data_IF_029295492575
#
_entry.id   IF_029295492575
#
_cell.length_a   1.000
_cell.length_b   1.000
_cell.length_c   1.000
_cell.angle_alpha   90.00
_cell.angle_beta   90.00
_cell.angle_gamma   90.00
#
_symmetry.space_group_name_H-M   'P 1'
#
loop_
_entity.id
_entity.type
_entity.pdbx_description
1 polymer ?
#
# COMPACT_ATOMS: atom_id res chain seq x y z
N UNK A 1 -17.74 2.98 -23.05
CA UNK A 1 -16.79 3.21 -22.16
C UNK A 1 -15.88 2.41 -21.64
N UNK A 2 -15.50 1.09 -22.21
CA UNK A 2 -15.17 0.33 -21.06
C UNK A 2 -14.23 0.71 -19.78
N UNK A 3 -14.74 0.11 -18.43
CA UNK A 3 -13.90 0.43 -17.19
C UNK A 3 -13.07 -0.52 -17.47
N UNK A 4 -11.82 -0.07 -17.93
CA UNK A 4 -10.90 -1.41 -17.75
C UNK A 4 -10.40 -1.89 -15.84
N UNK A 5 -11.42 -2.78 -15.49
CA UNK A 5 -11.66 -2.56 -13.61
C UNK A 5 -10.00 -3.78 -14.36
N UNK A 6 -8.52 -2.96 -13.12
CA UNK A 6 -7.42 -3.63 -13.40
C UNK A 6 -8.16 -4.34 -11.50
N UNK A 7 -8.41 -6.00 -11.84
CA UNK A 7 -8.60 -6.24 -10.31
C UNK A 7 -7.12 -6.80 -9.91
N UNK A 8 -6.66 -5.70 -8.73
CA UNK A 8 -5.57 -5.85 -7.81
C UNK A 8 -5.98 -6.45 -7.27
N UNK A 9 -5.23 -8.05 -7.18
CA UNK A 9 -5.33 -8.91 -6.25
C UNK A 9 -4.52 -8.52 -4.89
N UNK A 10 -5.08 -7.80 -3.75
CA UNK A 10 -4.37 -7.74 -2.48
C UNK A 10 -4.71 -8.69 -1.51
N UNK A 11 -3.87 -9.42 -1.17
CA UNK A 11 -4.30 -10.16 0.07
C UNK A 11 -4.51 -9.26 1.24
N UNK A 12 -5.07 -10.15 2.73
CA UNK A 12 -5.68 -9.15 3.29
C UNK A 12 -4.60 -8.63 4.43
N UNK A 13 -3.02 -9.75 4.10
CA UNK A 13 -1.89 -9.07 4.87
C UNK A 13 -1.12 -7.50 3.80
N UNK A 14 -1.65 -7.63 3.03
CA UNK A 14 -1.30 -6.23 1.68
C UNK A 14 -2.44 -5.25 2.46
N UNK A 15 -3.59 -5.58 2.19
CA UNK A 15 -4.54 -4.48 3.33
C UNK A 15 -3.62 -4.04 4.56
N UNK A 16 -3.66 -4.77 5.65
CA UNK A 16 -3.36 -4.79 7.05
C UNK A 16 -2.10 -3.77 6.79
N UNK A 17 -1.00 -4.49 6.11
CA UNK A 17 0.39 -3.50 5.93
C UNK A 17 0.08 -2.24 5.29
N UNK A 18 -1.31 -1.92 4.53
CA UNK A 18 -1.20 -0.71 4.04
C UNK A 18 -1.51 0.11 4.73
N UNK A 19 -2.60 -0.17 5.65
CA UNK A 19 -2.74 0.59 6.28
C UNK A 19 -2.53 0.87 7.83
N UNK A 20 -1.23 0.12 8.49
CA UNK A 20 -0.42 0.14 9.19
C UNK A 20 0.83 1.41 8.84
N UNK A 21 0.93 1.28 7.57
CA UNK A 21 2.06 2.03 6.84
C UNK A 21 1.65 3.44 6.98
N UNK A 22 0.07 3.80 6.46
CA UNK A 22 -0.52 5.13 6.33
C UNK A 22 -0.65 5.07 7.66
N UNK A 23 -1.11 5.07 8.72
CA UNK A 23 -1.10 5.38 10.40
C UNK A 23 0.02 5.64 10.72
N UNK A 24 1.39 5.05 10.26
CA UNK A 24 3.05 5.41 10.60
C UNK A 24 3.17 6.72 9.96
N UNK A 25 2.77 7.16 8.48
CA UNK A 25 3.14 7.74 8.27
C UNK A 25 2.15 9.39 8.68
N UNK A 26 1.08 9.13 9.11
CA UNK A 26 0.49 10.16 9.70
C UNK A 26 0.80 10.31 10.77
N UNK A 27 1.19 9.53 11.63
CA UNK A 27 1.75 9.95 13.30
C UNK A 27 3.23 10.54 12.99
N UNK A 28 3.91 10.33 12.19
CA UNK A 28 5.03 10.90 12.00
C UNK A 28 5.28 12.33 11.65
N UNK A 29 3.93 12.19 11.20
CA UNK A 29 4.01 13.60 10.58
C UNK A 29 3.45 14.60 11.29
N UNK A 30 2.32 14.05 12.10
CA UNK A 30 1.75 14.88 13.79
C UNK A 30 2.90 15.25 14.11
N UNK A 31 3.45 14.07 14.85
CA UNK A 31 5.22 14.49 15.85
C UNK A 31 6.12 15.25 15.18
N UNK A 32 6.20 15.46 13.63
CA UNK A 32 7.60 15.91 13.32
C UNK A 32 7.03 17.79 13.39
N UNK A 33 5.59 18.20 13.80
CA UNK A 33 5.23 19.43 13.54
C UNK A 33 4.29 19.77 15.18
N UNK A 34 3.74 19.08 15.90
CA UNK A 34 3.81 18.91 17.10
C UNK A 34 4.24 18.33 17.89
N UNK A 35 4.99 18.59 19.42
CA UNK A 35 5.70 18.04 20.52
C UNK A 35 4.67 17.46 21.24
N UNK A 36 5.49 15.68 21.58
CA UNK A 36 4.55 14.83 21.71
C UNK A 36 3.88 15.27 23.68
N UNK A 37 4.84 16.45 24.42
CA UNK A 37 4.13 16.62 25.46
C UNK A 37 2.83 17.91 25.20
N UNK A 38 2.65 17.93 24.15
CA UNK A 38 2.00 19.21 23.81
C UNK A 38 0.66 18.51 23.29
N UNK A 39 0.39 16.80 22.94
CA UNK A 39 -0.73 16.48 22.71
C UNK A 39 -1.10 15.80 23.92
N UNK A 40 -2.66 16.13 23.96
CA UNK A 40 -3.17 15.30 25.16
C UNK A 40 -3.77 13.73 24.56
N UNK A 41 -4.45 13.92 22.87
CA UNK A 41 -5.03 12.97 22.95
C UNK A 41 -4.60 12.59 21.40
N UNK A 42 -4.27 11.47 20.88
CA UNK A 42 -4.03 11.26 19.41
C UNK A 42 -4.67 10.25 19.57
N UNK A 43 -5.60 10.10 18.51
CA UNK A 43 -6.34 8.69 17.91
C UNK A 43 -6.12 8.59 16.31
N UNK A 44 -5.60 7.79 15.92
CA UNK A 44 -5.28 7.91 13.97
C UNK A 44 -5.64 5.95 14.01
N UNK A 45 -6.94 5.82 13.26
CA UNK A 45 -7.44 4.85 12.15
C UNK A 45 -7.59 4.76 11.32
N UNK A 46 -6.61 3.45 10.79
CA UNK A 46 -6.95 3.42 9.37
C UNK A 46 -7.35 2.32 8.91
N UNK A 47 -8.69 2.05 8.01
CA UNK A 47 -9.42 1.31 8.05
C UNK A 47 -8.79 0.92 6.14
N UNK A 48 -9.83 -0.69 6.24
CA UNK A 48 -10.01 -0.91 5.14
C UNK A 48 -11.35 -1.76 4.71
N UNK A 49 -11.98 -1.55 3.90
CA UNK A 49 -12.92 -2.66 3.50
C UNK A 49 -13.03 -3.19 2.37
N UNK A 50 -13.47 -4.16 1.84
CA UNK A 50 -13.33 -5.13 0.93
C UNK A 50 -14.60 -5.42 0.67
N UNK A 51 -15.48 -4.66 -0.49
CA UNK A 51 -17.18 -4.84 -0.94
C UNK A 51 -16.60 -5.15 -2.40
N UNK A 52 -17.50 -4.83 -3.43
CA UNK A 52 -16.93 -4.76 -4.77
C UNK A 52 -15.44 -4.18 -5.57
N UNK A 53 -15.12 -2.98 -4.55
CA UNK A 53 -13.63 -2.16 -4.57
C UNK A 53 -13.37 -2.35 -2.98
N UNK A 54 -12.20 -1.35 -2.96
CA UNK A 54 -11.19 -1.80 -1.82
C UNK A 54 -11.16 -0.27 -1.47
N UNK A 55 -11.99 -0.04 -0.44
CA UNK A 55 -12.33 1.46 0.23
C UNK A 55 -11.08 1.68 1.09
N UNK A 56 -10.23 3.06 1.36
CA UNK A 56 -9.80 2.91 2.71
C UNK A 56 -10.27 4.33 3.40
N UNK A 57 -10.22 4.39 4.48
CA UNK A 57 -10.69 5.29 5.54
C UNK A 57 -9.51 5.77 6.44
N UNK A 58 -9.72 7.04 6.43
CA UNK A 58 -8.48 7.56 8.02
C UNK A 58 -9.49 8.41 8.55
N UNK A 59 -9.32 8.22 9.60
CA UNK A 59 -9.89 9.38 10.96
C UNK A 59 -8.34 9.83 11.69
N UNK A 60 -8.83 10.81 11.89
CA UNK A 60 -7.54 11.89 13.22
C UNK A 60 -8.40 12.40 13.90
N UNK A 61 -8.39 11.94 15.08
CA UNK A 61 -8.53 12.43 16.57
C UNK A 61 -7.49 13.17 17.37
N UNK A 62 -7.04 14.30 17.06
CA UNK A 62 -6.22 15.11 17.58
C UNK A 62 -6.63 16.53 18.63
N UNK A 63 -6.21 16.22 20.46
CA UNK A 63 -6.18 17.26 21.24
C UNK A 63 -5.15 17.20 21.54
N UNK A 64 -5.14 18.70 21.35
CA UNK A 64 -3.83 19.11 21.87
C UNK A 64 -3.66 20.33 23.29
N UNK A 65 -2.66 20.83 23.57
CA UNK A 65 -2.59 21.51 24.90
C UNK A 65 -2.78 22.89 24.43
N UNK A 66 -3.94 24.05 25.29
CA UNK A 66 -3.71 25.19 24.86
C UNK A 66 -2.23 26.43 24.46
N UNK A 67 -1.35 25.84 25.18
CA UNK A 67 -0.02 26.49 25.02
C UNK A 67 0.58 25.85 23.81
N UNK A 68 -0.16 24.88 23.04
CA UNK A 68 0.67 24.23 21.95
C UNK A 68 0.15 25.63 20.40
N UNK A 69 1.55 26.08 19.88
CA UNK A 69 1.10 26.80 19.32
C UNK A 69 0.88 26.13 17.42
N UNK A 70 0.06 25.87 17.52
CA UNK A 70 -0.32 24.13 16.01
C UNK A 70 -1.58 24.68 15.73
N UNK A 71 -1.78 24.66 14.33
CA UNK A 71 -2.93 24.80 13.63
C UNK A 71 -3.51 23.49 13.96
N UNK A 72 -4.89 22.87 14.98
CA UNK A 72 -5.07 21.40 15.12
C UNK A 72 -5.60 21.04 13.62
N UNK A 73 -7.06 21.66 13.06
CA UNK A 73 -7.20 21.68 11.70
C UNK A 73 -6.57 21.63 10.65
N UNK A 74 -5.52 22.73 10.26
CA UNK A 74 -4.65 21.92 9.17
C UNK A 74 -3.57 21.17 9.21
N UNK A 75 -3.62 20.82 10.63
CA UNK A 75 -1.91 19.18 11.04
C UNK A 75 -3.14 18.07 10.64
N UNK A 76 -4.63 17.96 10.97
CA UNK A 76 -4.82 16.89 11.01
C UNK A 76 -5.53 16.57 9.56
N UNK A 77 -5.75 17.69 8.58
CA UNK A 77 -6.18 17.53 7.00
C UNK A 77 -5.04 17.05 6.63
N UNK A 78 -3.39 17.76 7.01
CA UNK A 78 -2.56 17.56 6.22
C UNK A 78 -1.87 16.10 6.47
N UNK A 79 -1.85 15.37 7.53
CA UNK A 79 -2.27 14.16 8.16
C UNK A 79 -2.61 13.33 6.91
N UNK A 80 -3.87 13.40 7.46
CA UNK A 80 -5.00 12.41 6.30
C UNK A 80 -4.16 12.47 4.92
N UNK A 81 -3.97 14.10 4.31
CA UNK A 81 -3.29 13.64 3.08
C UNK A 81 -2.36 12.85 2.92
N UNK A 82 -1.07 12.78 3.87
CA UNK A 82 0.12 12.30 3.85
C UNK A 82 -0.45 10.54 4.31
N UNK A 83 -1.40 10.35 5.07
CA UNK A 83 -1.87 8.77 4.98
C UNK A 83 -2.44 8.34 3.85
N UNK A 84 -3.42 8.67 3.01
CA UNK A 84 -3.67 8.72 1.95
C UNK A 84 -2.76 8.52 0.59
N UNK A 85 -1.74 9.41 0.72
CA UNK A 85 -0.55 9.30 -0.33
C UNK A 85 0.20 8.22 -0.02
N UNK A 86 0.75 8.10 0.68
CA UNK A 86 1.24 6.25 1.05
C UNK A 86 0.22 5.23 0.82
N UNK A 87 -0.81 5.62 1.08
CA UNK A 87 -1.87 4.01 0.54
C UNK A 87 -1.63 4.43 -1.11
N UNK A 88 -1.77 5.32 -1.51
CA UNK A 88 -2.03 5.50 -3.19
C UNK A 88 -0.16 4.86 -3.43
N UNK A 89 0.89 5.21 -3.01
CA UNK A 89 2.21 4.02 -3.14
C UNK A 89 2.29 2.92 -3.05
N UNK A 90 1.28 2.50 -2.18
CA UNK A 90 1.69 1.01 -1.78
C UNK A 90 0.72 0.48 -2.85
N UNK A 91 -0.49 0.47 -3.73
CA UNK A 91 -1.10 0.18 -3.94
C UNK A 91 -1.00 0.08 -5.81
N UNK A 92 0.21 1.56 -6.03
CA UNK A 92 0.91 1.55 -7.32
C UNK A 92 1.75 0.33 -7.05
N UNK A 93 3.18 0.36 -5.89
CA UNK A 93 3.63 -0.82 -6.26
C UNK A 93 3.21 -2.00 -5.74
N UNK A 94 2.42 -2.45 -5.43
CA UNK A 94 1.66 -3.77 -5.73
C UNK A 94 1.05 -4.23 -6.97
N UNK A 95 0.52 -2.90 -8.06
CA UNK A 95 0.33 -3.02 -9.31
C UNK A 95 0.94 -3.18 -10.51
N UNK A 96 2.70 -2.40 -10.10
CA UNK A 96 3.91 -3.34 -10.69
C UNK A 96 4.41 -4.49 -10.38
N UNK A 97 4.01 -4.84 -9.01
CA UNK A 97 4.43 -6.46 -8.87
C UNK A 97 3.39 -7.60 -9.88
N UNK A 98 2.14 -6.99 -10.31
CA UNK A 98 1.73 -8.33 -11.06
C UNK A 98 2.27 -8.07 -12.37
N UNK A 99 3.02 -7.50 -12.81
CA UNK A 99 3.48 -6.79 -14.08
C UNK A 99 4.72 -8.22 -14.43
N UNK A 100 5.40 -8.39 -13.23
CA UNK A 100 6.77 -9.55 -13.46
C UNK A 100 6.35 -10.52 -13.19
N UNK A 101 5.53 -11.07 -12.73
CA UNK A 101 5.07 -12.33 -12.70
C UNK A 101 4.04 -12.90 -14.14
N UNK A 102 4.37 -12.11 -15.41
CA UNK A 102 3.78 -13.04 -16.15
C UNK A 102 5.05 -13.20 -17.28
N UNK A 103 5.98 -12.60 -16.91
CA UNK A 103 7.18 -12.76 -18.24
C UNK A 103 8.23 -14.07 -17.63
N UNK A 104 8.11 -14.57 -16.40
CA UNK A 104 8.61 -16.05 -15.81
C UNK A 104 8.52 -17.27 -16.63
N UNK A 105 7.34 -17.59 -17.17
CA UNK A 105 6.61 -18.50 -17.56
C UNK A 105 6.88 -18.58 -19.13
N UNK A 106 7.86 -18.03 -19.84
CA UNK A 106 8.19 -18.52 -21.17
C UNK A 106 9.63 -18.99 -21.36
N UNK A 107 10.22 -19.09 -20.37
CA UNK A 107 12.14 -19.84 -20.54
C UNK A 107 11.80 -20.86 -20.16
N UNK A 108 11.01 -22.21 -19.78
CA UNK A 108 10.91 -23.37 -19.94
C UNK A 108 10.51 -24.60 -20.17
N UNK A 109 10.39 -24.16 -21.60
CA UNK A 109 9.96 -24.85 -22.60
C UNK A 109 10.81 -25.29 -24.26
N UNK A 110 12.74 -25.16 -23.81
CA UNK A 110 13.69 -25.58 -24.41
C UNK A 110 14.06 -26.84 -24.23
N UNK A 111 14.41 -27.29 -23.25
CA UNK A 111 15.15 -28.08 -23.47
C UNK A 111 14.22 -29.72 -23.19
N UNK A 112 13.77 -30.25 -24.25
CA UNK A 112 12.98 -31.40 -24.60
C UNK A 112 13.01 -31.64 -26.29
N UNK A 113 13.68 -32.20 -27.05
CA UNK A 113 13.61 -32.90 -27.74
C UNK A 113 14.81 -32.96 -29.07
N UNK A 114 15.69 -34.01 -29.01
CA UNK A 114 16.02 -34.94 -30.07
C UNK A 114 17.09 -35.58 -30.03
N UNK A 115 16.82 -36.74 -28.85
CA UNK A 115 17.59 -37.60 -28.63
C UNK A 115 17.47 -39.26 -30.27
N UNK A 116 17.60 -39.38 -30.60
CA UNK A 116 17.69 -41.05 -31.52
C UNK A 116 17.53 -40.36 -33.26
N UNK A 117 18.06 -40.91 -34.29
CA UNK A 117 18.67 -42.38 -34.14
C UNK A 117 19.16 -42.58 -35.65
N UNK A 118 21.03 -43.00 -35.30
CA UNK A 118 21.21 -43.87 -36.10
C UNK A 118 22.40 -44.88 -36.09
N UNK A 119 22.16 -46.01 -36.11
CA UNK A 119 23.09 -46.93 -35.89
C UNK A 119 23.38 -47.60 -37.41
N UNK A 120 24.69 -47.20 -37.58
CA UNK A 120 25.27 -48.58 -38.41
C UNK A 120 26.47 -48.96 -38.39
N UNK A 121 26.53 -50.35 -37.93
CA UNK A 121 27.96 -51.35 -37.50
C UNK A 121 28.42 -51.32 -39.57
N UNK A 122 29.58 -51.44 -38.85
CA UNK A 122 31.07 -52.74 -39.46
C UNK A 122 31.91 -51.78 -39.82
#
# INVERSE_FOLDING_TARGET
MDKESITIFLREEDLEETCALAEQAARKYIFSRCRKKDVRRLNIVVSSTLEEEVVFSVEVDLEVSSLAKVDVDELVEKAIEVAMEKIEERLRKNARRTEKTAEVSREKESEGSSNLSSERRS
#
